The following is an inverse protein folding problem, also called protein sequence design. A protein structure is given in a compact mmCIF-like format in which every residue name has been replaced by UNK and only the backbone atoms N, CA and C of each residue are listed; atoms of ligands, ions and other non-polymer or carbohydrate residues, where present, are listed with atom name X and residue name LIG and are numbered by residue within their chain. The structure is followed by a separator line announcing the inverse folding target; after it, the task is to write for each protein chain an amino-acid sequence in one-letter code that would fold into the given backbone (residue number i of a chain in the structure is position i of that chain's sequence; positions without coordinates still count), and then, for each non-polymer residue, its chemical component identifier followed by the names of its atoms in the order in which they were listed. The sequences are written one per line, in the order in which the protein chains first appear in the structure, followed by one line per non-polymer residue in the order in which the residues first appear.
data_IF_998152054316
#
_entry.id   IF_998152054316
#
_cell.length_a   1.000
_cell.length_b   1.000
_cell.length_c   1.000
_cell.angle_alpha   90.00
_cell.angle_beta   90.00
_cell.angle_gamma   90.00
#
_symmetry.space_group_name_H-M   'P 1'
#
loop_
_entity.id
_entity.type
_entity.pdbx_description
1 polymer ?
#
# COMPACT_ATOMS: atom_id res chain seq x y z
N UNK A 1 29.15 -22.81 48.85
CA UNK A 1 28.66 -21.70 48.02
C UNK A 1 30.03 -20.59 47.57
N UNK A 2 30.85 -20.66 46.77
CA UNK A 2 32.01 -19.92 46.33
C UNK A 2 31.55 -18.53 46.61
N UNK A 3 31.97 -17.45 47.31
CA UNK A 3 32.08 -15.50 47.29
C UNK A 3 32.01 -15.37 45.65
N UNK A 4 32.71 -16.23 44.72
CA UNK A 4 32.51 -15.68 43.70
C UNK A 4 31.26 -15.83 42.85
N UNK A 5 30.36 -17.01 42.84
CA UNK A 5 29.19 -17.12 43.03
C UNK A 5 28.05 -16.47 43.19
N UNK A 6 28.56 -15.77 44.63
CA UNK A 6 27.44 -15.06 45.16
C UNK A 6 27.20 -13.47 44.66
N UNK A 7 28.71 -13.24 44.15
CA UNK A 7 28.82 -11.75 43.70
C UNK A 7 28.24 -12.12 42.24
N UNK A 8 28.13 -12.97 41.56
CA UNK A 8 27.57 -13.65 39.94
C UNK A 8 26.10 -13.11 39.95
N UNK A 9 25.71 -13.88 41.27
CA UNK A 9 23.74 -13.85 41.19
C UNK A 9 23.52 -12.61 41.92
N UNK A 10 23.84 -11.97 42.48
CA UNK A 10 24.21 -10.37 43.22
C UNK A 10 24.31 -9.46 42.43
N UNK A 11 24.97 -9.19 40.92
CA UNK A 11 25.39 -8.73 39.79
C UNK A 11 23.93 -8.57 38.85
N UNK A 12 23.52 -10.17 38.77
CA UNK A 12 22.35 -10.56 37.60
C UNK A 12 21.13 -10.07 38.74
N UNK A 13 20.84 -10.36 39.81
CA UNK A 13 19.50 -9.44 40.08
C UNK A 13 19.68 -8.21 40.20
N UNK A 14 20.55 -7.40 40.37
CA UNK A 14 20.98 -5.80 40.71
C UNK A 14 20.95 -5.83 39.16
N UNK A 15 21.40 -6.32 37.98
CA UNK A 15 20.99 -5.86 36.27
C UNK A 15 19.50 -6.14 36.53
N UNK A 16 19.07 -7.25 36.13
CA UNK A 16 17.70 -7.34 35.72
C UNK A 16 16.70 -6.74 36.77
N UNK A 17 16.74 -6.34 37.91
CA UNK A 17 16.13 -5.27 38.49
C UNK A 17 16.19 -4.09 38.27
N UNK A 18 17.59 -3.20 37.81
CA UNK A 18 17.94 -2.23 36.98
C UNK A 18 16.71 -1.91 35.59
N UNK A 19 16.80 -3.37 35.03
CA UNK A 19 16.48 -3.19 33.64
C UNK A 19 15.01 -2.82 33.17
N UNK A 20 14.23 -3.76 34.44
CA UNK A 20 12.88 -3.48 34.43
C UNK A 20 12.58 -2.10 35.00
N UNK A 21 12.90 -2.03 35.80
CA UNK A 21 12.82 0.13 36.56
C UNK A 21 12.62 0.60 35.23
N UNK A 22 13.98 0.61 34.25
CA UNK A 22 13.87 1.47 32.90
C UNK A 22 12.91 1.22 32.06
N UNK A 23 12.56 -0.14 31.67
CA UNK A 23 11.65 -0.26 31.48
C UNK A 23 10.05 0.23 31.85
N UNK A 24 9.95 -0.02 32.84
CA UNK A 24 8.89 0.61 33.97
C UNK A 24 8.44 2.05 33.89
N UNK A 25 9.74 2.69 33.72
CA UNK A 25 9.77 3.99 33.69
C UNK A 25 9.87 5.00 32.01
N UNK A 26 10.11 3.97 30.91
CA UNK A 26 10.52 4.05 29.59
C UNK A 26 8.19 4.18 29.54
N UNK A 27 7.70 2.99 29.89
CA UNK A 27 6.15 3.03 29.60
C UNK A 27 5.45 4.08 30.19
N UNK A 28 6.05 4.38 31.77
CA UNK A 28 5.51 5.39 32.33
C UNK A 28 5.50 6.84 31.72
N UNK A 29 6.73 6.94 31.04
CA UNK A 29 6.78 8.14 29.92
C UNK A 29 6.29 8.41 28.65
N UNK A 30 6.42 7.23 28.37
CA UNK A 30 5.45 6.82 26.87
C UNK A 30 3.63 6.98 27.38
N UNK A 31 3.24 6.49 28.35
CA UNK A 31 1.99 6.48 28.57
C UNK A 31 1.60 8.40 29.24
N UNK A 32 2.49 8.90 29.58
CA UNK A 32 2.37 10.24 30.31
C UNK A 32 2.32 11.01 28.79
N UNK A 33 3.08 10.57 27.97
CA UNK A 33 3.04 11.58 26.54
C UNK A 33 1.79 11.21 25.44
N UNK A 34 1.12 9.92 25.61
CA UNK A 34 -0.28 9.55 25.19
C UNK A 34 -1.22 9.76 25.98
N UNK A 35 -1.37 10.74 27.13
CA UNK A 35 -2.29 10.74 28.40
C UNK A 35 -3.30 11.66 27.29
N UNK A 36 -2.94 12.43 26.88
CA UNK A 36 -3.70 13.68 26.01
C UNK A 36 -4.57 13.82 24.94
N UNK A 37 -4.13 12.19 24.23
CA UNK A 37 -4.36 11.94 23.11
C UNK A 37 -5.29 10.49 23.24
N UNK A 38 -6.59 10.72 23.40
CA UNK A 38 -7.28 8.97 23.66
C UNK A 38 -7.27 8.34 22.55
N UNK A 39 -7.02 6.76 22.97
CA UNK A 39 -6.07 5.75 22.28
C UNK A 39 -7.91 4.88 21.73
N UNK A 40 -8.21 5.22 20.29
CA UNK A 40 -9.46 4.93 19.65
C UNK A 40 -9.73 3.76 19.28
N UNK A 41 -10.39 2.63 19.60
CA UNK A 41 -11.16 1.61 19.09
C UNK A 41 -11.10 1.41 17.84
N UNK A 42 -11.07 0.38 17.20
CA UNK A 42 -11.59 -0.08 16.05
C UNK A 42 -12.90 -0.44 16.02
N UNK A 43 -14.13 0.46 15.43
CA UNK A 43 -15.39 -0.03 16.12
C UNK A 43 -15.90 -0.94 14.22
N UNK A 44 -15.76 -0.26 13.53
CA UNK A 44 -15.72 -1.17 12.38
C UNK A 44 -14.63 -0.67 10.86
N UNK A 45 -14.61 -1.56 10.00
CA UNK A 45 -14.16 -1.45 8.67
C UNK A 45 -15.47 -1.82 7.85
N UNK A 46 -15.41 -0.59 6.76
CA UNK A 46 -15.95 -0.94 5.39
C UNK A 46 -15.13 -0.88 4.63
N UNK A 47 -15.76 -1.58 3.53
CA UNK A 47 -15.07 -1.68 2.33
C UNK A 47 -15.59 -1.02 1.09
N UNK A 48 -15.77 0.08 0.37
CA UNK A 48 -15.80 0.72 -0.72
C UNK A 48 -15.48 0.56 -2.26
N UNK A 49 -16.14 -0.26 -2.87
CA UNK A 49 -15.58 -0.43 -3.78
C UNK A 49 -16.61 -0.16 -5.32
N UNK A 50 -15.72 1.14 -5.97
CA UNK A 50 -16.12 2.10 -6.73
C UNK A 50 -15.27 2.28 -7.83
N UNK A 51 -16.07 2.60 -8.99
CA UNK A 51 -15.34 3.12 -10.72
C UNK A 51 -15.39 4.30 -11.02
N UNK A 52 -15.44 5.66 -10.40
CA UNK A 52 -16.00 7.05 -10.92
C UNK A 52 -15.49 7.27 -12.57
N UNK A 53 -14.53 6.36 -12.65
CA UNK A 53 -13.92 6.56 -14.24
C UNK A 53 -13.96 5.57 -15.36
N UNK A 54 -14.36 4.38 -14.66
CA UNK A 54 -14.34 3.17 -14.93
C UNK A 54 -13.14 2.21 -14.57
N UNK A 55 -12.30 3.34 -13.73
CA UNK A 55 -10.81 2.48 -13.16
C UNK A 55 -11.44 2.08 -11.40
N UNK A 56 -11.86 0.77 -11.20
CA UNK A 56 -11.88 0.08 -10.22
C UNK A 56 -11.20 0.57 -9.32
N UNK A 57 -11.53 1.15 -8.16
CA UNK A 57 -11.24 1.87 -6.86
C UNK A 57 -11.56 0.76 -5.83
N UNK A 58 -10.61 0.37 -4.99
CA UNK A 58 -10.98 -0.12 -3.32
C UNK A 58 -10.52 0.63 -2.23
N UNK A 59 -11.49 1.18 -1.87
CA UNK A 59 -10.96 1.92 -0.44
C UNK A 59 -11.67 1.44 0.66
N UNK A 60 -11.15 1.46 1.67
CA UNK A 60 -11.07 1.18 3.16
C UNK A 60 -11.51 2.47 3.94
N UNK A 61 -12.47 2.03 4.49
CA UNK A 61 -12.79 3.02 5.59
C UNK A 61 -13.06 2.06 6.68
N UNK A 62 -11.98 2.72 8.06
CA UNK A 62 -11.84 2.33 9.50
C UNK A 62 -12.44 3.07 10.01
N UNK A 63 -13.64 2.71 10.79
CA UNK A 63 -14.02 3.92 11.58
C UNK A 63 -13.82 3.21 13.38
N UNK A 64 -13.72 3.98 14.12
CA UNK A 64 -13.55 3.90 15.58
C UNK A 64 -14.53 4.31 16.64
N UNK A 65 -14.32 3.99 18.06
CA UNK A 65 -15.70 4.01 18.61
C UNK A 65 -15.50 5.95 19.41
N UNK A 66 -14.96 6.29 18.73
CA UNK A 66 -14.95 7.67 18.87
C UNK A 66 -15.81 8.57 17.98
N UNK A 67 -16.57 9.40 18.09
CA UNK A 67 -17.66 9.90 17.42
C UNK A 67 -17.39 10.68 16.53
N UNK A 68 -17.35 10.79 15.05
CA UNK A 68 -16.94 11.86 13.84
C UNK A 68 -15.27 11.15 13.45
N UNK A 69 -14.40 10.19 14.21
CA UNK A 69 -12.97 9.72 14.12
C UNK A 69 -13.18 8.42 13.27
N UNK A 70 -12.92 8.55 12.08
CA UNK A 70 -12.71 7.53 11.20
C UNK A 70 -11.21 7.74 10.26
N UNK A 71 -11.12 7.03 9.46
CA UNK A 71 -9.87 7.30 8.49
C UNK A 71 -10.20 6.37 7.11
N UNK A 72 -9.44 7.03 6.10
CA UNK A 72 -9.62 6.22 4.63
C UNK A 72 -8.20 6.11 4.44
N UNK A 73 -8.10 4.95 3.44
CA UNK A 73 -6.95 3.92 2.79
C UNK A 73 -7.53 3.44 1.23
N UNK A 74 -5.95 3.57 0.79
CA UNK A 74 -6.73 2.75 -0.85
C UNK A 74 -6.27 1.36 -0.69
N UNK A 75 -6.85 0.56 -1.17
CA UNK A 75 -6.88 -0.77 -1.45
C UNK A 75 -6.94 -1.47 -2.45
N UNK A 76 -6.47 -0.35 -3.61
CA UNK A 76 -6.95 -0.52 -4.78
C UNK A 76 -5.61 -1.70 -5.47
N UNK A 77 -6.48 -2.91 -6.31
CA UNK A 77 -5.51 -3.46 -7.07
C UNK A 77 -6.03 -3.97 -8.46
N UNK A 78 -6.32 -2.92 -9.19
CA UNK A 78 -7.19 -2.39 -10.53
C UNK A 78 -7.65 -4.19 -11.26
N UNK A 79 -6.28 -4.45 -11.39
CA UNK A 79 -6.55 -5.94 -11.93
C UNK A 79 -7.25 -7.20 -11.52
N UNK A 80 -7.29 -6.76 -10.15
CA UNK A 80 -8.10 -8.31 -8.95
C UNK A 80 -9.32 -7.26 -8.54
N UNK A 81 -9.16 -6.40 -8.26
CA UNK A 81 -10.03 -5.49 -7.35
C UNK A 81 -11.27 -5.80 -6.44
N UNK A 82 -11.91 -7.15 -6.96
CA UNK A 82 -12.77 -7.79 -6.23
C UNK A 82 -12.66 -8.63 -5.13
N UNK A 83 -11.23 -9.12 -5.18
CA UNK A 83 -10.45 -9.99 -4.67
C UNK A 83 -10.35 -9.41 -3.12
N UNK A 84 -9.80 -7.92 -3.03
CA UNK A 84 -9.50 -7.28 -2.35
C UNK A 84 -10.90 -7.10 -0.88
N UNK A 85 -11.67 -6.92 -1.65
CA UNK A 85 -12.99 -6.70 -0.23
C UNK A 85 -13.18 -7.68 0.32
N UNK A 86 -13.18 -9.10 -0.02
CA UNK A 86 -13.60 -10.36 1.03
C UNK A 86 -12.15 -10.63 1.73
N UNK A 87 -11.42 -10.17 1.25
CA UNK A 87 -10.09 -9.79 1.72
C UNK A 87 -9.70 -9.10 3.44
N UNK A 88 -10.50 -7.96 3.12
CA UNK A 88 -10.49 -7.27 4.26
C UNK A 88 -11.32 -7.87 4.98
N UNK A 89 -12.74 -7.77 4.43
CA UNK A 89 -14.16 -8.26 5.12
C UNK A 89 -14.11 -9.45 5.77
N UNK A 90 -13.61 -10.71 5.62
CA UNK A 90 -13.81 -11.69 5.77
C UNK A 90 -12.57 -12.32 6.39
N UNK A 91 -11.20 -11.60 6.76
CA UNK A 91 -9.99 -11.98 7.31
C UNK A 91 -9.78 -10.78 8.09
N UNK A 92 -9.06 -9.84 7.67
CA UNK A 92 -9.05 -8.53 8.32
C UNK A 92 -9.41 -8.11 9.61
N UNK A 93 -10.77 -7.59 9.13
CA UNK A 93 -11.99 -7.13 9.92
C UNK A 93 -12.62 -7.70 11.46
N UNK A 94 -12.84 -9.03 11.04
CA UNK A 94 -12.82 -9.60 12.14
C UNK A 94 -11.41 -10.05 13.35
N UNK A 95 -10.35 -9.69 12.97
CA UNK A 95 -8.93 -9.69 13.46
C UNK A 95 -9.26 -8.05 14.06
N UNK A 96 -9.35 -7.48 13.75
CA UNK A 96 -9.21 -6.09 14.01
C UNK A 96 -10.17 -5.32 14.98
N UNK A 97 -11.35 -5.73 14.63
CA UNK A 97 -12.51 -5.40 15.62
C UNK A 97 -11.78 -5.52 16.98
N UNK A 98 -12.30 -3.67 18.01
CA UNK A 98 -12.55 -3.85 19.19
C UNK A 98 -10.47 -3.31 19.58
N UNK A 99 -9.86 -3.33 18.84
CA UNK A 99 -8.23 -3.14 18.95
C UNK A 99 -8.19 -2.00 18.96
N UNK A 100 -6.90 -1.30 19.44
CA UNK A 100 -6.44 0.17 19.14
C UNK A 100 -6.12 0.53 17.94
N UNK A 101 -6.37 1.55 17.66
CA UNK A 101 -6.02 1.98 16.58
C UNK A 101 -5.15 3.24 16.20
N UNK A 102 -4.46 3.37 17.37
CA UNK A 102 -3.30 4.32 17.72
C UNK A 102 -1.72 2.94 18.05
N UNK A 103 -1.91 1.48 17.59
CA UNK A 103 -1.01 0.79 17.59
C UNK A 103 -0.83 0.07 15.84
N UNK A 104 -0.79 0.79 15.08
CA UNK A 104 -0.69 1.12 13.57
C UNK A 104 0.91 0.03 13.31
N UNK A 105 1.40 0.19 13.68
CA UNK A 105 2.74 -0.74 13.35
C UNK A 105 2.68 -2.16 13.68
N UNK A 106 2.26 -2.53 15.04
CA UNK A 106 2.30 -3.35 15.70
C UNK A 106 0.74 -3.99 14.79
N UNK A 107 -0.36 -2.93 14.39
CA UNK A 107 -1.75 -4.04 13.85
C UNK A 107 -1.16 -4.36 12.05
N UNK A 108 -0.08 -3.55 11.55
CA UNK A 108 0.36 -4.22 10.18
C UNK A 108 1.36 -5.43 10.21
N UNK A 109 2.17 -5.66 11.39
CA UNK A 109 2.93 -6.44 11.79
C UNK A 109 2.04 -7.81 11.79
N UNK A 110 0.66 -7.57 12.72
CA UNK A 110 -0.30 -8.45 13.18
C UNK A 110 -0.90 -9.41 11.55
N UNK A 111 -1.76 -7.93 11.06
CA UNK A 111 -1.97 -8.42 9.39
C UNK A 111 -1.26 -9.85 8.81
N UNK A 112 0.11 -8.25 8.96
CA UNK A 112 0.76 -9.47 7.74
C UNK A 112 1.30 -11.03 8.37
N UNK A 113 1.56 -10.87 9.66
CA UNK A 113 1.39 -12.47 9.89
C UNK A 113 0.12 -13.48 10.31
N UNK A 114 -1.01 -12.98 10.09
CA UNK A 114 -2.26 -13.50 10.29
C UNK A 114 -2.29 -14.83 9.51
N UNK A 115 -1.30 -15.01 8.19
CA UNK A 115 -1.45 -15.81 7.02
C UNK A 115 0.10 -16.85 7.07
N UNK A 116 0.06 -18.22 7.18
CA UNK A 116 1.25 -18.79 7.03
C UNK A 116 2.13 -18.20 5.49
N UNK A 117 1.39 -18.15 4.38
CA UNK A 117 1.72 -17.87 3.37
C UNK A 117 1.52 -16.47 2.99
N UNK A 118 2.22 -15.11 2.85
CA UNK A 118 2.34 -13.63 2.89
C UNK A 118 2.58 -13.22 1.37
N UNK A 119 2.63 -12.47 1.10
CA UNK A 119 2.99 -11.41 -0.03
C UNK A 119 1.77 -11.63 -1.03
N UNK A 120 2.31 -11.10 -2.15
CA UNK A 120 0.40 -10.90 -3.45
C UNK A 120 0.18 -9.69 -3.35
N UNK A 121 -0.38 -9.33 -4.18
CA UNK A 121 -0.39 -7.94 -4.10
C UNK A 121 -2.15 -7.81 -3.75
N UNK A 122 -3.06 -8.45 -3.66
CA UNK A 122 -4.15 -8.61 -3.25
C UNK A 122 -4.06 -8.34 -1.48
N UNK A 123 -3.61 -9.52 -0.70
CA UNK A 123 -3.28 -9.58 0.61
C UNK A 123 -2.61 -8.03 0.84
N UNK A 124 -1.30 -7.80 0.04
CA UNK A 124 -0.51 -6.55 0.83
C UNK A 124 -1.48 -5.20 0.14
N UNK A 125 -2.29 -5.11 -0.91
CA UNK A 125 -3.26 -4.16 -0.78
C UNK A 125 -4.04 -4.01 0.25
N UNK A 126 -5.16 -5.31 0.85
CA UNK A 126 -5.88 -5.49 1.89
C UNK A 126 -5.43 -4.62 3.39
N UNK A 127 -4.12 -4.78 3.44
CA UNK A 127 -3.43 -4.85 4.84
C UNK A 127 -3.14 -3.12 4.24
N UNK A 128 -2.26 -2.49 3.24
CA UNK A 128 -2.43 -1.12 3.28
C UNK A 128 -3.27 -0.47 3.13
N UNK A 129 -5.11 -0.83 3.04
CA UNK A 129 -5.86 -0.05 2.90
C UNK A 129 -5.67 0.39 4.08
N UNK A 130 -5.96 -0.88 5.04
CA UNK A 130 -6.42 -0.63 6.60
C UNK A 130 -5.17 -0.06 7.38
N UNK A 131 -4.24 -0.04 6.75
CA UNK A 131 -2.52 0.93 7.69
C UNK A 131 -2.71 2.68 7.61
N UNK A 132 -3.32 2.32 6.05
CA UNK A 132 -3.53 4.10 5.17
C UNK A 132 -4.47 4.52 6.11
N UNK A 133 -5.42 3.99 6.16
CA UNK A 133 -6.38 4.79 7.27
C UNK A 133 -6.43 4.69 8.71
N UNK A 134 -5.67 3.45 9.29
CA UNK A 134 -4.95 3.69 10.85
C UNK A 134 -4.65 5.31 10.95
N UNK A 135 -3.23 5.86 9.65
CA UNK A 135 -2.49 6.73 9.76
C UNK A 135 -3.40 8.01 9.68
N UNK A 136 -4.51 8.07 8.83
CA UNK A 136 -5.60 8.88 9.04
C UNK A 136 -6.25 9.52 9.87
N UNK A 137 -6.81 8.26 10.50
CA UNK A 137 -7.32 8.63 11.92
C UNK A 137 -6.53 9.62 12.68
N UNK A 138 -4.58 8.78 12.50
CA UNK A 138 -3.83 9.47 13.68
C UNK A 138 -3.28 10.98 13.29
N UNK A 139 -3.42 11.20 12.18
CA UNK A 139 -3.28 12.52 11.06
C UNK A 139 -4.58 13.55 11.68
N UNK A 140 -5.85 13.20 11.66
CA UNK A 140 -6.90 13.41 12.36
C UNK A 140 -6.84 13.93 13.97
N UNK A 141 -6.29 12.71 14.94
CA UNK A 141 -6.32 13.00 16.09
C UNK A 141 -5.56 14.17 16.36
N UNK A 142 -4.25 13.83 15.35
CA UNK A 142 -3.17 15.16 15.81
C UNK A 142 -3.38 16.49 15.14
N UNK A 143 -4.29 16.43 14.14
CA UNK A 143 -4.77 17.67 13.44
C UNK A 143 -4.10 18.44 12.44
N UNK A 144 -3.33 17.20 11.85
CA UNK A 144 -1.96 17.40 10.70
C UNK A 144 -2.11 16.53 9.62
N UNK A 145 -1.51 17.25 8.87
CA UNK A 145 -1.33 16.18 7.62
C UNK A 145 -0.79 14.44 7.77
N UNK A 146 -0.58 13.69 6.67
CA UNK A 146 0.13 11.79 7.64
C UNK A 146 1.31 12.67 7.58
N UNK A 147 2.13 13.37 6.13
CA UNK A 147 3.41 13.82 5.76
C UNK A 147 4.18 14.24 6.75
N UNK A 148 3.31 15.12 7.46
CA UNK A 148 3.75 15.71 8.82
C UNK A 148 4.17 14.93 10.20
N UNK A 149 3.49 14.06 10.07
CA UNK A 149 3.94 12.87 10.95
C UNK A 149 5.02 11.65 10.57
N UNK A 150 4.92 11.74 9.38
CA UNK A 150 6.35 11.04 8.52
C UNK A 150 7.63 11.72 8.62
N UNK A 151 7.82 12.77 9.02
CA UNK A 151 9.09 13.79 9.09
C UNK A 151 8.97 14.78 8.38
N UNK A 152 7.62 15.45 7.81
CA UNK A 152 7.42 16.84 6.89
C UNK A 152 7.45 16.63 5.26
N UNK A 153 7.55 17.95 4.75
CA UNK A 153 7.30 17.69 3.12
C UNK A 153 8.83 17.78 2.71
N UNK A 154 9.15 16.77 1.81
CA UNK A 154 9.88 16.97 1.18
C UNK A 154 9.93 17.57 0.10
N UNK A 155 9.33 17.63 -0.75
CA UNK A 155 8.85 18.72 -2.42
C UNK A 155 7.71 19.08 -2.22
N UNK A 156 7.42 20.37 -2.93
CA UNK A 156 6.01 21.13 -3.41
C UNK A 156 5.21 20.40 -4.35
N UNK A 157 5.89 19.47 -5.12
CA UNK A 157 5.00 18.41 -5.83
C UNK A 157 5.93 17.04 -6.17
N UNK A 158 5.12 16.54 -6.98
CA UNK A 158 5.45 14.77 -7.78
C UNK A 158 5.51 14.97 -8.78
N UNK A 159 7.06 15.09 -9.32
CA UNK A 159 7.20 14.79 -10.94
C UNK A 159 6.13 13.17 -11.33
N UNK A 160 5.94 13.74 -12.53
CA UNK A 160 4.79 12.42 -12.98
C UNK A 160 5.38 11.71 -14.28
N UNK A 161 5.18 10.77 -15.11
CA UNK A 161 5.11 10.36 -15.73
C UNK A 161 3.44 9.77 -17.13
N UNK A 162 3.70 9.55 -18.22
CA UNK A 162 2.45 9.29 -19.21
C UNK A 162 3.10 8.47 -19.64
N UNK A 163 1.70 7.30 -20.22
CA UNK A 163 1.69 6.51 -20.69
C UNK A 163 1.98 6.77 -21.94
N UNK A 164 2.44 6.48 -22.93
CA UNK A 164 2.06 6.17 -24.55
C UNK A 164 2.45 5.18 -24.96
N UNK A 165 1.46 4.47 -25.67
CA UNK A 165 1.09 2.85 -25.70
C UNK A 165 -0.22 3.08 -27.18
N UNK A 166 0.12 2.13 -27.72
CA UNK A 166 -0.73 2.00 -29.13
C UNK A 166 -0.47 0.45 -29.94
N UNK A 167 -1.20 0.06 -30.99
CA UNK A 167 -0.97 -1.19 -31.45
C UNK A 167 0.39 -0.85 -32.08
N UNK A 168 0.91 -0.11 -33.00
CA UNK A 168 1.87 0.56 -33.91
C UNK A 168 2.50 1.32 -32.98
N UNK A 169 3.88 1.47 -33.75
CA UNK A 169 5.13 1.84 -33.10
C UNK A 169 4.81 3.45 -33.25
N UNK A 170 4.57 3.87 -34.58
CA UNK A 170 4.24 5.45 -35.18
C UNK A 170 3.34 5.66 -33.97
N UNK A 171 1.96 5.15 -33.71
CA UNK A 171 1.22 5.70 -32.67
C UNK A 171 1.47 6.05 -31.41
N UNK A 172 2.61 5.24 -30.90
CA UNK A 172 3.33 5.04 -29.26
C UNK A 172 4.00 6.73 -29.70
N UNK A 173 5.27 6.42 -30.98
CA UNK A 173 5.98 8.03 -30.68
C UNK A 173 5.16 9.38 -30.57
N UNK A 174 3.57 8.99 -31.85
CA UNK A 174 3.14 10.42 -31.85
C UNK A 174 2.61 10.61 -30.66
N UNK A 175 1.69 10.16 -29.73
CA UNK A 175 1.30 9.84 -28.90
C UNK A 175 2.34 10.47 -27.26
N UNK A 176 3.48 10.06 -27.69
CA UNK A 176 4.89 10.18 -26.77
C UNK A 176 5.43 11.96 -27.28
N UNK A 177 5.14 12.16 -28.35
CA UNK A 177 5.05 13.69 -28.59
C UNK A 177 4.26 14.64 -28.15
N UNK A 178 3.10 14.25 -28.63
CA UNK A 178 1.90 15.29 -28.07
C UNK A 178 2.03 15.05 -26.42
N UNK A 179 2.15 14.53 -25.74
CA UNK A 179 2.33 14.52 -24.13
C UNK A 179 3.97 15.59 -23.92
N UNK A 180 4.53 15.64 -24.24
CA UNK A 180 5.93 16.57 -24.38
C UNK A 180 5.35 18.19 -24.74
N UNK A 181 4.82 18.13 -26.19
CA UNK A 181 4.72 19.27 -26.40
C UNK A 181 3.67 20.30 -25.54
N UNK A 182 2.12 19.43 -25.58
CA UNK A 182 1.10 20.00 -24.89
C UNK A 182 1.46 19.96 -23.50
N UNK A 183 1.71 19.12 -22.98
CA UNK A 183 1.66 18.72 -21.39
C UNK A 183 2.97 19.01 -20.90
N UNK A 184 4.11 18.87 -21.55
CA UNK A 184 5.25 19.48 -20.74
C UNK A 184 5.93 18.23 -19.58
N UNK A 185 5.57 17.40 -19.43
CA UNK A 185 6.12 16.29 -19.13
C UNK A 185 7.00 15.75 -19.81
N UNK A 186 8.02 15.35 -18.75
CA UNK A 186 9.37 15.09 -18.93
C UNK A 186 9.50 13.16 -19.03
N UNK A 187 8.66 12.63 -18.51
CA UNK A 187 9.10 11.36 -18.59
C UNK A 187 7.91 10.32 -18.97
N UNK A 188 8.12 9.72 -20.14
CA UNK A 188 7.30 8.93 -20.36
C UNK A 188 7.83 7.50 -20.66
N UNK A 189 6.41 6.44 -19.99
CA UNK A 189 6.78 5.27 -20.37
C UNK A 189 6.01 4.89 -21.59
N UNK A 190 6.89 4.56 -22.60
CA UNK A 190 6.58 3.79 -23.97
C UNK A 190 6.45 2.73 -23.95
N UNK A 191 5.19 2.03 -24.97
CA UNK A 191 5.00 0.65 -24.44
C UNK A 191 4.37 0.24 -25.88
N UNK A 192 4.55 -0.47 -26.73
CA UNK A 192 3.86 -1.06 -28.07
C UNK A 192 2.73 -2.28 -28.19
N UNK A 193 1.71 -2.14 -28.60
CA UNK A 193 0.85 -3.49 -28.32
C UNK A 193 1.58 -4.87 -28.82
N UNK A 194 1.43 -6.03 -28.50
CA UNK A 194 1.48 -7.51 -29.30
C UNK A 194 0.58 -7.51 -30.50
N UNK A 195 0.66 -8.00 -31.43
CA UNK A 195 -0.40 -8.38 -32.46
C UNK A 195 -1.32 -9.47 -32.29
N UNK A 196 -2.63 -9.25 -32.00
CA UNK A 196 -3.07 -10.58 -30.75
C UNK A 196 -3.55 -10.53 -29.68
N UNK A 197 -2.64 -9.65 -28.96
CA UNK A 197 -2.78 -9.60 -27.88
C UNK A 197 -3.15 -7.85 -26.93
N UNK A 198 -4.03 -7.82 -26.57
CA UNK A 198 -4.57 -6.86 -25.72
C UNK A 198 -2.98 -6.02 -24.86
N UNK A 199 -2.49 -5.10 -24.66
CA UNK A 199 -1.18 -4.60 -24.56
C UNK A 199 -1.28 -4.56 -22.61
N UNK A 200 -0.21 -4.82 -21.91
CA UNK A 200 -0.09 -5.03 -20.73
C UNK A 200 -0.49 -3.64 -19.97
N UNK A 201 -1.30 -3.66 -19.54
CA UNK A 201 -1.87 -2.28 -19.11
C UNK A 201 -2.80 -1.43 -20.12
N UNK A 202 -3.38 -2.04 -21.00
CA UNK A 202 -4.59 -1.56 -21.73
C UNK A 202 -5.59 -1.47 -20.92
N UNK A 203 -6.57 -0.12 -21.01
CA UNK A 203 -7.65 0.26 -20.40
C UNK A 203 -8.82 -0.24 -20.71
N UNK A 204 -8.72 -1.86 -21.27
CA UNK A 204 -9.91 -2.31 -21.77
C UNK A 204 -10.47 -3.15 -20.81
N UNK A 205 -11.25 -2.71 -19.91
CA UNK A 205 -12.13 -3.70 -18.84
C UNK A 205 -12.84 -5.06 -19.89
N UNK A 206 -12.55 -5.01 -21.34
CA UNK A 206 -13.23 -6.34 -21.96
C UNK A 206 -13.21 -7.37 -21.13
N UNK A 207 -13.15 -8.68 -21.31
CA UNK A 207 -12.93 -9.81 -21.41
C UNK A 207 -12.07 -10.40 -22.04
N UNK A 208 -10.77 -10.42 -21.06
CA UNK A 208 -9.35 -10.72 -21.38
C UNK A 208 -9.51 -11.98 -21.58
N UNK A 209 -10.35 -12.90 -20.77
CA UNK A 209 -10.47 -14.03 -20.86
C UNK A 209 -11.00 -15.07 -22.33
N UNK A 210 -11.96 -13.79 -22.72
CA UNK A 210 -12.09 -14.07 -24.39
C UNK A 210 -11.13 -13.79 -25.48
N UNK A 211 -10.53 -13.37 -24.91
CA UNK A 211 -9.05 -12.89 -25.77
C UNK A 211 -8.11 -13.76 -25.98
N UNK A 212 -8.03 -14.77 -24.73
CA UNK A 212 -6.99 -15.93 -24.36
C UNK A 212 -6.98 -17.16 -24.85
N UNK A 213 -8.40 -17.19 -25.35
CA UNK A 213 -9.20 -18.56 -26.39
C UNK A 213 -8.31 -18.37 -27.48
N UNK A 214 -7.68 -17.32 -28.12
CA UNK A 214 -7.93 -17.31 -29.89
C UNK A 214 -6.21 -17.52 -30.02
N UNK A 215 -5.26 -17.36 -28.46
CA UNK A 215 -3.85 -17.71 -28.87
C UNK A 215 -3.32 -18.64 -28.18
N UNK A 216 -2.63 -19.64 -28.76
CA UNK A 216 -2.33 -20.71 -28.38
C UNK A 216 -1.51 -21.01 -27.32
N UNK A 217 -0.61 -20.02 -27.66
CA UNK A 217 1.03 -20.13 -26.26
C UNK A 217 1.40 -18.68 -26.32
N UNK A 218 1.79 -18.42 -25.14
CA UNK A 218 2.39 -17.20 -24.54
C UNK A 218 3.67 -16.90 -25.02
N UNK A 219 3.97 -16.66 -25.68
CA UNK A 219 5.53 -16.18 -26.15
C UNK A 219 6.34 -15.35 -26.29
N UNK A 220 6.68 -14.55 -25.20
CA UNK A 220 7.75 -13.31 -24.63
C UNK A 220 8.69 -13.36 -26.03
N UNK A 221 8.79 -13.90 -26.78
CA UNK A 221 10.26 -13.63 -27.91
C UNK A 221 8.79 -12.68 -28.52
N UNK A 222 7.65 -12.71 -29.62
CA UNK A 222 6.99 -12.08 -29.76
C UNK A 222 6.96 -10.56 -29.30
N UNK A 223 6.96 -10.06 -27.94
CA UNK A 223 7.05 -8.83 -27.65
C UNK A 223 8.65 -8.28 -27.62
N UNK A 224 9.99 -9.16 -27.79
CA UNK A 224 10.72 -8.31 -27.43
C UNK A 224 11.23 -7.89 -28.77
N UNK A 225 11.25 -8.52 -29.89
CA UNK A 225 11.41 -7.48 -31.21
C UNK A 225 10.47 -6.39 -31.45
N UNK A 226 9.70 -6.19 -31.04
CA UNK A 226 8.64 -4.90 -30.92
C UNK A 226 8.58 -3.90 -30.19
N UNK A 227 9.34 -4.61 -29.03
CA UNK A 227 9.82 -3.86 -28.23
C UNK A 227 11.15 -2.68 -28.09
N UNK A 228 12.08 -3.80 -29.13
CA UNK A 228 13.21 -3.20 -29.11
C UNK A 228 13.77 -1.95 -30.55
N UNK A 229 12.52 -2.35 -31.61
CA UNK A 229 12.51 -1.84 -32.40
C UNK A 229 11.73 -0.61 -32.17
N UNK A 230 11.03 -0.48 -31.36
CA UNK A 230 10.12 0.85 -30.48
C UNK A 230 11.21 1.61 -30.54
N UNK A 231 12.48 1.31 -29.15
CA UNK A 231 13.55 2.22 -28.88
C UNK A 231 14.32 2.63 -29.41
N UNK A 232 14.49 2.18 -30.64
CA UNK A 232 15.68 2.57 -32.16
C UNK A 232 14.33 3.79 -32.61
N UNK A 233 13.05 3.07 -32.91
CA UNK A 233 12.60 4.89 -33.42
C UNK A 233 11.86 6.02 -32.58
N UNK A 234 12.67 5.58 -31.13
CA UNK A 234 12.28 6.64 -30.20
C UNK A 234 13.02 7.63 -30.10
N UNK A 235 14.84 7.33 -30.71
CA UNK A 235 15.76 7.52 -30.19
C UNK A 235 16.00 8.49 -31.81
N UNK A 236 15.60 8.63 -33.05
CA UNK A 236 15.71 9.34 -33.80
C UNK A 236 14.68 10.40 -33.54
#
# INVERSE_FOLDING_TARGET
MNRRSLLKLASSAGFATLMTRREAAAQEQAARATRAIPSPKIKDIQVIATAPTGLRLIVVKVITDQDGLYGYGCGTFTQRADLVVPAVEKYLKPLLIGRPADRIVDTWQMCYNSSYWRNGPVLNNAISGVDQALWDIKGRQAGMPVYQLMGGKLREAADVYRHASGGEIQQVIDMAKRYIETEKVRHIRVQVGIPGMDGYGGRGGGNRAASLHNDPVYEPAVYIRPALKLFEECRK
#
